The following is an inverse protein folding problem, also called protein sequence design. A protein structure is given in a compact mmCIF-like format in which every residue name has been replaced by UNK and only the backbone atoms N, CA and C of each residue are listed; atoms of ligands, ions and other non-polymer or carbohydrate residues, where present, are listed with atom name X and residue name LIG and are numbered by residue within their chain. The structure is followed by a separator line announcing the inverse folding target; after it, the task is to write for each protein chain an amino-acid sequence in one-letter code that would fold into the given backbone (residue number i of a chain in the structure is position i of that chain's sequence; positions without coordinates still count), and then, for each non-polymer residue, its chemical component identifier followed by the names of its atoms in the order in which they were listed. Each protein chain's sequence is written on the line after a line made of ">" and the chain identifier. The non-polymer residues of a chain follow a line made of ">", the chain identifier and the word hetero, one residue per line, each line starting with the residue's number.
data_IF_016072790899
#
_entry.id   IF_016072790899
#
_cell.length_a   1.000
_cell.length_b   1.000
_cell.length_c   1.000
_cell.angle_alpha   90.00
_cell.angle_beta   90.00
_cell.angle_gamma   90.00
#
_symmetry.space_group_name_H-M   'P 1'
#
loop_
_entity.id
_entity.type
_entity.pdbx_description
1 polymer ?
#
# COMPACT_ATOMS: atom_id res chain seq x y z
N UNK A 1 30.56 30.20 47.08
CA UNK A 1 29.76 28.77 46.60
C UNK A 1 28.52 29.82 46.24
N UNK A 2 28.14 29.85 45.01
CA UNK A 2 27.60 29.17 43.84
C UNK A 2 27.57 29.30 42.40
N UNK A 3 28.06 28.84 42.23
CA UNK A 3 27.83 28.29 40.13
C UNK A 3 26.98 29.58 39.35
N UNK A 4 28.04 29.90 39.15
CA UNK A 4 27.51 30.58 37.06
C UNK A 4 27.74 29.03 36.30
N UNK A 5 26.19 29.15 35.71
CA UNK A 5 26.24 28.35 34.41
C UNK A 5 24.99 28.33 34.05
N UNK A 6 24.58 29.39 33.01
CA UNK A 6 23.22 28.87 32.37
C UNK A 6 23.77 28.90 30.91
N UNK A 7 23.11 27.64 30.60
CA UNK A 7 23.58 26.88 29.15
C UNK A 7 23.46 27.98 28.11
N UNK A 8 24.41 27.64 27.24
CA UNK A 8 24.12 28.39 26.44
C UNK A 8 23.09 27.48 25.34
N UNK A 9 22.60 27.88 25.39
CA UNK A 9 21.43 27.01 23.78
C UNK A 9 22.20 27.48 22.95
N UNK A 10 22.94 27.03 22.00
CA UNK A 10 22.97 27.88 20.73
C UNK A 10 22.70 26.46 19.82
N UNK A 11 21.06 26.78 20.04
CA UNK A 11 19.96 26.05 18.34
C UNK A 11 21.01 27.44 17.58
N UNK A 12 21.71 26.86 16.74
CA UNK A 12 22.27 27.64 15.62
C UNK A 12 20.68 27.42 14.64
N UNK A 13 19.78 28.72 13.95
CA UNK A 13 18.85 29.17 13.76
C UNK A 13 17.95 27.09 13.06
N UNK A 14 17.65 27.11 13.27
CA UNK A 14 16.54 25.90 12.63
C UNK A 14 16.14 26.52 11.16
N UNK A 15 16.77 25.96 10.61
CA UNK A 15 16.56 26.90 8.94
C UNK A 15 15.03 26.93 8.36
N UNK A 16 14.40 27.86 9.23
CA UNK A 16 13.15 28.36 8.66
C UNK A 16 12.73 27.26 7.03
N UNK A 17 12.13 26.08 7.53
CA UNK A 17 11.78 25.46 6.23
C UNK A 17 10.68 26.26 5.39
N UNK A 18 10.48 27.35 4.57
CA UNK A 18 9.35 27.43 4.13
C UNK A 18 8.18 27.01 3.49
N UNK A 19 7.52 27.47 4.05
CA UNK A 19 5.69 26.44 3.27
C UNK A 19 6.41 26.49 2.04
N UNK A 20 6.86 26.90 1.39
CA UNK A 20 7.54 26.93 -0.45
C UNK A 20 8.28 25.39 -0.45
N UNK A 21 9.63 25.35 0.05
CA UNK A 21 10.01 24.32 0.71
C UNK A 21 9.41 22.95 1.36
N UNK A 22 8.50 23.26 1.59
CA UNK A 22 7.84 21.55 1.93
C UNK A 22 6.70 21.60 0.81
N UNK A 23 6.16 22.44 -0.25
CA UNK A 23 5.55 22.27 -1.52
C UNK A 23 6.39 21.71 -2.24
N UNK A 24 7.91 22.25 -2.62
CA UNK A 24 8.54 21.42 -3.32
C UNK A 24 8.96 20.01 -3.43
N UNK A 25 9.31 19.59 -1.98
CA UNK A 25 9.56 18.67 -1.49
C UNK A 25 8.14 17.61 -1.76
N UNK A 26 6.67 18.06 -1.66
CA UNK A 26 5.96 17.33 -1.74
C UNK A 26 5.57 16.84 -3.21
N UNK A 27 5.61 17.87 -3.63
CA UNK A 27 5.60 18.20 -5.52
C UNK A 27 6.56 17.37 -5.85
N UNK A 28 7.76 17.05 -5.61
CA UNK A 28 8.63 16.04 -5.90
C UNK A 28 8.52 14.62 -5.83
N UNK A 29 7.93 14.45 -4.45
CA UNK A 29 7.66 12.94 -4.24
C UNK A 29 6.48 12.05 -4.70
N UNK A 30 5.26 13.78 -4.85
CA UNK A 30 4.36 13.05 -6.08
C UNK A 30 4.78 12.98 -7.60
N UNK A 31 5.69 13.44 -7.86
CA UNK A 31 6.03 13.35 -9.23
C UNK A 31 6.92 12.14 -9.75
N UNK A 32 7.27 11.39 -8.44
CA UNK A 32 8.50 10.68 -8.03
C UNK A 32 6.92 8.73 -8.11
N UNK A 33 5.92 9.23 -7.24
CA UNK A 33 5.21 8.06 -7.49
C UNK A 33 4.45 8.21 -7.99
N UNK A 34 3.73 9.21 -9.02
CA UNK A 34 3.18 9.22 -10.39
C UNK A 34 4.45 7.84 -11.41
N UNK A 35 5.22 8.50 -11.24
CA UNK A 35 6.30 7.94 -12.47
C UNK A 35 6.41 6.54 -12.54
N UNK A 36 6.36 5.66 -11.39
CA UNK A 36 6.64 4.52 -10.76
C UNK A 36 5.51 4.17 -10.37
N UNK A 37 4.01 3.49 -10.68
CA UNK A 37 3.26 3.02 -9.72
C UNK A 37 3.35 2.05 -9.54
N UNK A 38 3.09 1.83 -7.93
CA UNK A 38 3.21 0.60 -7.48
C UNK A 38 1.90 -0.32 -8.18
N UNK A 39 2.36 -1.88 -8.26
CA UNK A 39 2.05 -2.35 -9.05
C UNK A 39 0.86 -2.81 -7.97
N UNK A 40 -0.83 -3.28 -9.06
CA UNK A 40 -2.14 -3.66 -8.13
C UNK A 40 -1.86 -5.19 -8.78
N UNK A 41 -2.74 -6.05 -7.74
CA UNK A 41 -2.84 -7.56 -7.51
C UNK A 41 -3.91 -7.59 -7.93
N UNK A 42 -4.93 -8.26 -8.92
CA UNK A 42 -6.31 -8.13 -9.12
C UNK A 42 -6.73 -10.25 -9.03
N UNK A 43 -7.48 -9.90 -7.96
CA UNK A 43 -7.91 -11.29 -7.49
C UNK A 43 -9.34 -11.38 -8.02
N UNK A 44 -8.99 -12.88 -8.84
CA UNK A 44 -10.49 -13.23 -10.08
C UNK A 44 -10.95 -14.52 -8.95
N UNK A 45 -12.03 -14.80 -8.82
CA UNK A 45 -12.30 -16.25 -8.39
C UNK A 45 -13.40 -15.96 -8.99
N UNK A 46 -13.74 -18.21 -9.07
CA UNK A 46 -15.40 -18.89 -9.72
C UNK A 46 -15.37 -19.47 -9.04
N UNK A 47 -16.61 -19.91 -8.85
CA UNK A 47 -17.19 -20.60 -8.14
C UNK A 47 -18.53 -20.97 -8.79
N UNK A 48 -18.90 -22.08 -8.66
CA UNK A 48 -20.42 -22.78 -9.33
C UNK A 48 -21.20 -21.79 -9.76
N UNK A 49 -20.35 -20.87 -10.80
CA UNK A 49 -21.25 -19.87 -11.25
C UNK A 49 -21.50 -18.50 -11.18
N UNK A 50 -20.78 -18.25 -9.86
CA UNK A 50 -20.44 -16.99 -8.95
C UNK A 50 -19.51 -16.21 -9.14
N UNK A 51 -19.12 -15.69 -9.55
CA UNK A 51 -18.08 -14.53 -9.55
C UNK A 51 -17.48 -13.44 -8.77
N UNK A 52 -16.76 -13.39 -8.35
CA UNK A 52 -15.70 -12.26 -7.57
C UNK A 52 -14.60 -11.72 -8.24
N UNK A 53 -14.46 -10.90 -8.50
CA UNK A 53 -12.92 -9.66 -8.22
C UNK A 53 -13.19 -8.35 -8.09
N UNK A 54 -11.58 -8.59 -7.44
CA UNK A 54 -11.17 -7.19 -6.18
C UNK A 54 -10.08 -6.97 -6.90
N UNK A 55 -9.28 -5.84 -5.95
CA UNK A 55 -8.40 -5.05 -6.61
C UNK A 55 -7.48 -5.22 -5.40
N UNK A 56 -5.91 -4.86 -4.86
CA UNK A 56 -5.47 -5.13 -4.12
C UNK A 56 -4.22 -4.20 -4.29
N UNK A 57 -3.40 -3.83 -3.19
CA UNK A 57 -2.11 -2.80 -3.34
C UNK A 57 -1.03 -3.68 -3.27
N UNK A 58 -1.11 -5.23 -2.85
CA UNK A 58 -0.23 -6.02 -2.18
C UNK A 58 -0.71 -7.56 -2.38
N UNK A 59 -0.40 -8.43 -2.63
CA UNK A 59 -0.02 -9.96 -2.87
C UNK A 59 -0.83 -10.65 -1.42
N UNK A 60 -0.54 -10.37 -0.40
CA UNK A 60 -1.10 -10.29 0.68
C UNK A 60 -2.69 -10.28 0.83
N UNK A 61 -2.95 -9.07 0.82
CA UNK A 61 -4.26 -8.48 0.33
C UNK A 61 -5.13 -9.37 -0.20
N UNK A 62 -4.57 -9.30 -1.30
CA UNK A 62 -5.73 -9.62 -2.45
C UNK A 62 -5.61 -11.72 -1.73
N UNK A 63 -4.37 -12.56 -1.07
CA UNK A 63 -4.59 -13.57 -0.77
C UNK A 63 -5.72 -13.94 0.18
N UNK A 64 -5.81 -12.64 1.62
CA UNK A 64 -6.75 -12.78 2.52
C UNK A 64 -7.87 -12.45 2.11
N UNK A 65 -8.30 -11.77 1.07
CA UNK A 65 -9.52 -11.54 0.36
C UNK A 65 -9.80 -12.57 0.11
N UNK A 66 -9.18 -13.56 -0.61
CA UNK A 66 -9.22 -14.93 -1.37
C UNK A 66 -9.75 -15.95 -0.24
N UNK A 67 -9.52 -16.14 0.91
CA UNK A 67 -9.97 -16.56 2.43
C UNK A 67 -10.96 -16.26 2.86
N UNK A 68 -11.37 -14.73 3.01
CA UNK A 68 -12.55 -14.33 3.23
C UNK A 68 -13.86 -14.22 2.45
N UNK A 69 -13.57 -14.27 0.99
CA UNK A 69 -14.34 -14.98 -0.38
C UNK A 69 -15.11 -16.19 0.00
N UNK A 70 -13.81 -17.43 -0.03
CA UNK A 70 -13.86 -19.01 0.65
C UNK A 70 -14.74 -19.05 1.56
N UNK A 71 -14.45 -18.44 2.49
CA UNK A 71 -15.57 -18.58 3.83
C UNK A 71 -16.82 -17.74 3.86
N UNK A 72 -17.09 -17.32 2.88
CA UNK A 72 -17.97 -16.64 3.09
C UNK A 72 -18.99 -17.37 2.47
N UNK A 73 -18.53 -18.20 1.16
CA UNK A 73 -19.13 -18.73 0.20
C UNK A 73 -19.26 -20.13 0.85
N UNK A 74 -18.43 -20.44 1.80
CA UNK A 74 -18.70 -21.92 2.75
C UNK A 74 -17.76 -22.58 2.31
N UNK A 75 -16.92 -22.66 1.34
CA UNK A 75 -16.26 -23.11 0.78
C UNK A 75 -14.42 -23.49 0.69
N UNK A 76 -13.95 -22.61 2.12
CA UNK A 76 -12.83 -22.95 2.78
C UNK A 76 -12.11 -24.10 2.21
N UNK A 77 -12.40 -25.02 2.61
CA UNK A 77 -12.10 -26.29 2.25
C UNK A 77 -12.06 -26.46 0.68
N UNK A 78 -12.24 -25.93 -0.22
CA UNK A 78 -12.16 -25.91 -2.05
C UNK A 78 -11.42 -24.94 -2.22
N UNK A 79 -10.18 -24.39 -0.97
CA UNK A 79 -9.17 -23.48 -1.82
C UNK A 79 -8.10 -24.51 -1.85
N UNK A 80 -7.95 -25.62 -1.54
CA UNK A 80 -6.61 -26.83 -2.20
C UNK A 80 -7.35 -27.68 -2.83
N UNK A 81 -8.49 -27.21 -3.51
CA UNK A 81 -8.97 -28.16 -4.36
C UNK A 81 -9.38 -27.53 -5.93
N UNK A 82 -9.53 -28.50 -6.54
CA UNK A 82 -9.40 -27.88 -8.38
C UNK A 82 -11.03 -27.26 -8.28
N UNK A 83 -12.01 -27.19 -7.23
CA UNK A 83 -13.26 -26.91 -7.33
C UNK A 83 -13.57 -25.11 -7.35
N UNK A 84 -12.21 -24.67 -6.31
CA UNK A 84 -12.32 -23.27 -6.52
C UNK A 84 -11.64 -22.99 -7.77
N UNK A 85 -11.54 -22.17 -8.69
CA UNK A 85 -11.03 -21.52 -9.59
C UNK A 85 -10.47 -20.33 -9.01
N UNK A 86 -9.14 -19.55 -8.70
CA UNK A 86 -8.72 -18.39 -7.97
C UNK A 86 -7.85 -18.18 -9.45
N UNK A 87 -7.01 -16.71 -9.09
CA UNK A 87 -5.89 -16.31 -9.77
C UNK A 87 -5.83 -14.95 -8.94
N UNK A 88 -4.49 -14.58 -8.87
CA UNK A 88 -4.29 -13.36 -8.49
C UNK A 88 -2.80 -12.89 -9.20
N UNK A 89 -3.60 -11.88 -10.29
CA UNK A 89 -2.67 -11.37 -11.43
C UNK A 89 -1.74 -10.01 -10.70
N UNK A 90 -0.35 -9.56 -10.75
CA UNK A 90 -0.26 -8.28 -10.89
C UNK A 90 -0.45 -8.04 -12.01
N UNK A 91 -0.63 -6.87 -12.46
CA UNK A 91 -0.84 -5.74 -13.22
C UNK A 91 0.17 -4.67 -13.11
N UNK A 92 0.88 -4.56 -13.76
CA UNK A 92 2.02 -3.51 -13.87
C UNK A 92 0.92 -2.58 -14.33
N UNK A 93 0.90 -1.62 -13.39
CA UNK A 93 0.22 0.04 -14.06
C UNK A 93 1.92 0.79 -15.10
N UNK A 94 1.11 0.47 -16.48
CA UNK A 94 1.61 1.57 -17.18
C UNK A 94 1.08 2.75 -17.55
N UNK A 95 2.03 3.71 -17.18
CA UNK A 95 1.63 5.66 -16.80
C UNK A 95 1.29 5.84 -18.55
N UNK A 96 0.43 6.57 -18.78
CA UNK A 96 -0.32 6.60 -20.60
C UNK A 96 0.81 7.82 -20.70
#
# INVERSE_FOLDING_TARGET
>A
MTTDTTPSDDVGPVADIDDAQISEIVEQELATAVADPDPVYVLSVEFEGDGYTSVHTSREGADARLVEIAAGWGVADALDSDRLVHSVTKVPLETP
#
